data_IF_368141582876
#
_entry.id   IF_368141582876
#
_cell.length_a   1.000
_cell.length_b   1.000
_cell.length_c   1.000
_cell.angle_alpha   90.00
_cell.angle_beta   90.00
_cell.angle_gamma   90.00
#
_symmetry.space_group_name_H-M   'P 1'
#
loop_
_entity.id
_entity.type
_entity.pdbx_description
1 polymer ?
#
# COMPACT_ATOMS: atom_id res chain seq x y z
N UNK A 1 -3.91 0.86 -10.20
CA UNK A 1 -2.82 0.12 -10.41
C UNK A 1 -2.25 -0.94 -10.02
N UNK A 2 -1.12 -0.55 -8.67
CA UNK A 2 -1.16 -1.98 -7.94
C UNK A 2 -2.05 -2.82 -7.23
N UNK A 3 -3.06 -2.12 -7.11
CA UNK A 3 -4.14 -2.88 -5.99
C UNK A 3 -4.71 -4.03 -7.38
N UNK A 4 -5.02 -3.25 -8.41
CA UNK A 4 -5.89 -4.03 -9.35
C UNK A 4 -4.81 -4.79 -10.24
N UNK A 5 -3.55 -5.24 -9.78
CA UNK A 5 -2.51 -6.38 -9.89
C UNK A 5 -2.48 -7.31 -9.11
N UNK A 6 -2.76 -6.92 -8.10
CA UNK A 6 -3.24 -8.04 -6.81
C UNK A 6 -4.42 -8.94 -6.96
N UNK A 7 -5.70 -7.94 -7.75
CA UNK A 7 -7.35 -8.14 -7.88
C UNK A 7 -6.65 -9.44 -8.89
N UNK A 8 -6.03 -8.98 -9.62
CA UNK A 8 -5.67 -10.02 -11.19
C UNK A 8 -4.57 -10.09 -10.98
N UNK A 9 -4.17 -11.16 -10.15
CA UNK A 9 -2.46 -11.68 -10.34
C UNK A 9 -2.39 -12.43 -11.46
N UNK A 10 -1.02 -11.96 -12.40
CA UNK A 10 -0.55 -13.10 -13.83
C UNK A 10 0.78 -12.53 -13.33
N UNK A 11 1.61 -13.46 -13.68
CA UNK A 11 3.18 -13.99 -13.73
C UNK A 11 3.91 -12.68 -14.63
N UNK A 12 3.50 -12.09 -15.69
CA UNK A 12 4.00 -10.77 -16.01
C UNK A 12 4.03 -9.70 -15.32
N UNK A 13 3.24 -9.47 -14.06
CA UNK A 13 3.05 -8.62 -13.15
C UNK A 13 3.94 -8.92 -11.58
N UNK A 14 4.69 -9.72 -11.53
CA UNK A 14 5.04 -10.62 -10.27
C UNK A 14 5.92 -10.12 -9.34
N UNK A 15 7.20 -9.56 -10.24
CA UNK A 15 7.91 -8.90 -9.72
C UNK A 15 7.69 -7.06 -9.56
N UNK A 16 6.97 -6.33 -10.33
CA UNK A 16 6.68 -5.06 -10.38
C UNK A 16 5.78 -5.05 -9.22
N UNK A 17 4.81 -5.82 -8.79
CA UNK A 17 4.04 -5.61 -7.89
C UNK A 17 4.75 -5.69 -6.45
N UNK A 18 6.31 -5.75 -5.94
CA UNK A 18 7.04 -5.41 -4.97
C UNK A 18 7.80 -4.29 -5.04
N UNK A 19 7.88 -4.04 -6.41
CA UNK A 19 9.04 -2.63 -6.24
C UNK A 19 8.06 -1.41 -6.24
N UNK A 20 6.63 -1.55 -6.76
CA UNK A 20 5.23 -0.83 -6.50
C UNK A 20 5.09 -0.37 -4.89
N UNK A 21 5.17 -1.38 -4.54
CA UNK A 21 4.33 -1.54 -2.94
C UNK A 21 5.75 -0.85 -2.20
N UNK A 22 7.32 -1.14 -2.37
CA UNK A 22 8.17 -0.26 -1.62
C UNK A 22 8.36 0.86 -2.48
N UNK A 23 7.86 1.27 -3.60
CA UNK A 23 8.46 2.62 -3.62
C UNK A 23 6.64 3.36 -3.43
N UNK A 24 5.87 3.09 -2.85
CA UNK A 24 4.30 3.51 -2.51
C UNK A 24 5.28 3.82 -1.01
N UNK A 25 5.48 2.58 -0.34
CA UNK A 25 5.85 2.85 1.13
C UNK A 25 6.82 3.97 1.17
N UNK A 26 7.81 4.31 0.09
CA UNK A 26 8.58 5.36 0.92
C UNK A 26 8.16 6.56 0.03
N UNK A 27 6.98 6.93 -0.40
CA UNK A 27 6.11 8.50 -0.39
C UNK A 27 5.47 8.37 1.07
N UNK A 28 5.22 7.88 1.61
CA UNK A 28 4.64 8.45 2.87
C UNK A 28 5.34 8.91 3.94
N UNK A 29 6.58 8.60 4.37
CA UNK A 29 6.88 9.56 4.96
C UNK A 29 6.63 11.13 5.01
N UNK A 30 7.74 11.44 3.46
CA UNK A 30 7.69 12.50 3.04
C UNK A 30 5.95 12.94 2.76
N UNK A 31 4.81 12.63 2.92
CA UNK A 31 3.60 12.85 2.94
C UNK A 31 3.14 13.79 4.14
N UNK A 32 3.67 12.37 5.20
CA UNK A 32 3.61 12.47 7.03
C UNK A 32 3.78 14.26 6.55
N UNK A 33 5.20 14.37 6.72
CA UNK A 33 5.61 15.73 6.59
C UNK A 33 4.95 17.02 5.99
N UNK A 34 4.66 16.53 4.87
CA UNK A 34 3.38 17.44 4.25
C UNK A 34 1.68 17.89 4.83
N UNK A 35 1.58 16.68 5.88
CA UNK A 35 0.34 16.53 6.49
C UNK A 35 0.56 17.21 7.81
N UNK A 36 1.90 17.55 8.43
CA UNK A 36 2.08 18.47 9.47
C UNK A 36 2.25 19.55 9.54
N UNK A 37 2.68 20.41 8.29
CA UNK A 37 3.17 21.47 7.66
C UNK A 37 1.82 22.19 7.18
N UNK A 38 1.17 21.86 6.43
CA UNK A 38 0.05 22.40 5.90
C UNK A 38 -1.03 21.10 5.75
N UNK A 39 -2.02 20.76 6.71
CA UNK A 39 -3.11 19.45 6.86
C UNK A 39 -3.82 19.90 5.76
N UNK A 40 -4.50 20.96 5.72
CA UNK A 40 -5.81 21.18 4.36
C UNK A 40 -5.88 21.04 3.50
N UNK A 41 -4.48 21.95 2.67
CA UNK A 41 -3.78 22.07 1.65
C UNK A 41 -3.74 20.19 0.98
N UNK A 42 -2.89 19.47 1.81
CA UNK A 42 -2.42 18.04 2.02
C UNK A 42 -3.47 16.98 1.46
N UNK A 43 -4.76 17.67 1.96
CA UNK A 43 -5.85 16.82 2.19
C UNK A 43 -6.12 17.31 0.66
N UNK A 44 -6.29 18.13 0.30
CA UNK A 44 -7.23 18.56 -0.87
C UNK A 44 -6.11 18.12 -2.28
N UNK A 45 -4.98 17.98 -2.19
CA UNK A 45 -4.22 17.49 -3.34
C UNK A 45 -4.07 16.53 -3.16
N UNK A 46 -3.91 15.32 -1.91
CA UNK A 46 -3.89 13.95 -1.39
C UNK A 46 -4.92 13.44 -1.58
N UNK A 47 -6.15 13.67 -1.90
CA UNK A 47 -7.52 13.11 -1.61
C UNK A 47 -7.42 11.70 -1.93
N UNK A 48 -7.18 11.42 -3.13
CA UNK A 48 -7.33 9.87 -3.35
C UNK A 48 -6.64 9.09 -2.82
N UNK A 49 -5.23 9.08 -2.53
CA UNK A 49 -4.93 8.72 -1.63
C UNK A 49 -5.38 8.43 -0.09
N UNK A 50 -5.93 9.45 0.34
CA UNK A 50 -6.16 9.47 1.42
C UNK A 50 -7.64 9.15 1.87
N UNK A 51 -8.59 9.36 1.24
CA UNK A 51 -9.81 9.05 1.43
C UNK A 51 -10.18 7.33 1.27
N UNK A 52 -9.09 6.53 1.77
CA UNK A 52 -9.43 5.35 1.63
C UNK A 52 -9.76 4.69 3.12
N UNK A 53 -9.90 5.68 4.06
CA UNK A 53 -10.02 5.32 5.52
C UNK A 53 -9.18 4.72 6.49
N UNK A 54 -8.15 3.65 5.30
CA UNK A 54 -7.00 3.14 6.40
C UNK A 54 -5.71 2.72 4.69
N UNK A 55 -5.01 2.24 5.49
CA UNK A 55 -3.94 2.22 4.05
C UNK A 55 -4.30 1.37 2.62
N UNK A 56 -4.06 1.42 1.63
CA UNK A 56 -4.48 1.10 0.42
C UNK A 56 -4.31 -0.12 0.25
N UNK A 57 -3.54 -1.24 1.30
CA UNK A 57 -3.34 -2.63 0.47
C UNK A 57 -4.13 -3.48 2.02
N UNK A 58 -4.92 -2.62 3.95
CA UNK A 58 -5.51 -3.40 4.08
C UNK A 58 -7.40 -3.70 3.27
N UNK A 59 -7.51 -2.54 2.45
CA UNK A 59 -8.93 -3.35 1.94
C UNK A 59 -8.76 -3.95 1.18
N UNK A 60 -7.87 -4.22 0.40
CA UNK A 60 -7.56 -6.10 -0.53
C UNK A 60 -7.69 -7.13 0.25
N UNK A 61 -8.88 -8.24 -0.08
CA UNK A 61 -8.25 -8.89 0.46
C UNK A 61 -7.32 -10.27 0.25
N UNK A 62 -6.90 -10.79 1.33
CA UNK A 62 -5.69 -11.46 1.57
C UNK A 62 -6.15 -12.59 1.16
N UNK A 63 -5.88 -13.41 -0.08
CA UNK A 63 -6.34 -14.35 -0.72
C UNK A 63 -4.83 -15.38 -0.98
N UNK A 64 -4.35 -16.68 -0.51
CA UNK A 64 -3.13 -16.68 -0.23
C UNK A 64 -3.05 -17.51 -1.56
N UNK A 65 -4.04 -18.61 -1.81
CA UNK A 65 -3.86 -19.17 -3.23
C UNK A 65 -4.09 -18.90 -4.42
N UNK A 66 -4.95 -17.79 -4.30
CA UNK A 66 -4.66 -16.71 -5.63
C UNK A 66 -3.80 -15.92 -5.90
N UNK A 67 -3.14 -15.43 -5.28
CA UNK A 67 -2.10 -14.80 -4.92
C UNK A 67 -0.91 -15.52 -5.46
N UNK A 68 -0.56 -16.97 -5.01
CA UNK A 68 0.48 -18.02 -4.79
C UNK A 68 0.19 -18.71 -6.65
N UNK A 69 -0.69 -18.66 -7.22
CA UNK A 69 -1.07 -19.64 -8.43
C UNK A 69 -1.16 -17.99 -9.40
N UNK A 70 -1.69 -17.23 -9.42
CA UNK A 70 -1.83 -16.27 -10.26
C UNK A 70 -0.38 -15.85 -10.50
N UNK A 71 0.51 -15.14 -9.83
CA UNK A 71 1.81 -14.89 -9.54
C UNK A 71 2.99 -15.58 -9.81
N UNK A 72 2.90 -16.94 -9.38
CA UNK A 72 3.73 -18.08 -9.64
C UNK A 72 5.09 -17.72 -8.25
N UNK A 73 3.84 -17.28 -7.11
CA UNK A 73 5.20 -17.07 -5.81
C UNK A 73 4.99 -18.24 -4.89
N UNK A 74 6.50 -18.57 -4.58
CA UNK A 74 6.56 -19.20 -3.26
C UNK A 74 6.26 -18.89 -2.13
N UNK A 75 6.37 -19.57 -1.31
CA UNK A 75 5.72 -18.83 0.32
C UNK A 75 6.75 -18.23 0.85
N UNK A 76 8.02 -17.31 0.28
CA UNK A 76 9.09 -16.47 0.73
C UNK A 76 8.46 -15.30 0.04
N UNK A 77 7.73 -15.72 -1.37
CA UNK A 77 7.64 -14.12 -2.03
C UNK A 77 6.20 -14.08 -0.66
N UNK A 78 5.19 -15.02 -0.46
CA UNK A 78 4.28 -14.88 -0.18
C UNK A 78 4.56 -13.59 1.41
N UNK A 79 5.55 -13.98 2.14
CA UNK A 79 6.03 -14.25 3.08
C UNK A 79 6.38 -12.17 3.27
N UNK A 80 7.25 -11.65 1.90
CA UNK A 80 7.65 -10.64 1.71
C UNK A 80 6.76 -10.00 1.15
N UNK A 81 5.21 -10.46 0.83
CA UNK A 81 4.06 -9.47 0.49
C UNK A 81 3.89 -9.10 2.06
N UNK A 82 3.29 -10.05 2.91
CA UNK A 82 2.79 -9.54 4.20
C UNK A 82 3.66 -8.61 4.49
N UNK A 83 4.57 -8.86 5.15
CA UNK A 83 5.28 -7.94 5.10
C UNK A 83 5.56 -6.60 5.31
N UNK A 84 5.67 -6.61 3.46
CA UNK A 84 5.14 -5.15 2.95
C UNK A 84 4.18 -4.63 3.14
N UNK A 85 2.94 -5.69 3.30
CA UNK A 85 1.79 -4.92 3.42
C UNK A 85 1.53 -4.58 5.37
N UNK A 86 2.50 -4.69 6.05
CA UNK A 86 2.32 -4.50 7.32
C UNK A 86 3.31 -3.39 7.68
N UNK A 87 4.25 -3.19 6.86
CA UNK A 87 4.89 -1.90 6.67
C UNK A 87 4.22 -0.43 6.04
N UNK A 88 2.96 -0.73 5.26
CA UNK A 88 2.40 0.01 4.67
C UNK A 88 1.10 0.52 5.63
N UNK A 89 0.84 -0.60 6.45
CA UNK A 89 -0.04 -0.06 7.71
C UNK A 89 0.06 0.70 9.00
N UNK A 90 1.87 0.38 9.18
CA UNK A 90 2.97 1.06 9.98
C UNK A 90 2.68 2.03 9.45
N UNK A 91 3.07 2.32 8.71
CA UNK A 91 3.82 4.08 8.27
C UNK A 91 2.45 4.77 7.97
N UNK A 92 1.09 4.26 7.90
CA UNK A 92 -0.27 4.70 7.95
C UNK A 92 -0.65 5.06 9.05
N UNK A 93 -0.50 4.40 10.12
CA UNK A 93 -0.87 5.02 11.66
C UNK A 93 -0.45 5.74 11.87
N UNK A 94 0.73 6.63 11.44
CA UNK A 94 1.36 7.84 11.90
C UNK A 94 0.95 8.74 11.41
N UNK A 95 0.28 8.50 10.45
CA UNK A 95 -0.93 9.64 9.51
C UNK A 95 -1.78 9.84 9.95
N UNK A 96 -2.55 9.31 10.56
CA UNK A 96 -3.67 8.87 10.77
C UNK A 96 -4.57 10.15 11.39
N UNK A 97 -3.26 10.50 13.20
CA UNK A 97 -3.58 12.04 13.74
C UNK A 97 -3.66 12.93 12.94
N UNK A 98 -3.07 13.45 11.72
CA UNK A 98 -3.57 14.32 11.02
C UNK A 98 -4.29 13.99 10.14
N UNK A 99 -4.90 13.33 9.49
CA UNK A 99 -5.70 13.23 8.83
C UNK A 99 -7.77 13.27 9.19
N UNK A 100 -7.33 12.56 10.52
CA UNK A 100 -9.09 12.07 11.21
C UNK A 100 -8.97 13.20 12.66
N UNK A 101 -7.81 13.58 12.87
CA UNK A 101 -8.30 14.74 13.64
C UNK A 101 -8.24 15.95 13.48
#
# INVERSE_FOLDING_TARGET
IICEKIHHPTITNRETVFSDIKYYITTLPPLLEALKADKDRTIEVCKDVLQLGTSRFMNIHYDYDHLMRGFNWTDDDMNVYRDLRDNTLTEWVKMEPFIFN
#
